data_IF_700818462904
#
_entry.id   IF_700818462904
#
_cell.length_a   1.000
_cell.length_b   1.000
_cell.length_c   1.000
_cell.angle_alpha   90.00
_cell.angle_beta   90.00
_cell.angle_gamma   90.00
#
_symmetry.space_group_name_H-M   'P 1'
#
loop_
_entity.id
_entity.type
_entity.pdbx_description
1 polymer ?
#
# COMPACT_ATOMS: atom_id res chain seq x y z
N UNK A 1 6.82 23.29 -4.84
CA UNK A 1 7.67 22.23 -4.16
C UNK A 1 7.25 21.96 -2.46
N UNK A 2 6.33 20.81 -1.89
CA UNK A 2 5.94 20.48 -0.55
C UNK A 2 7.35 20.52 0.36
N UNK A 3 7.59 20.99 1.58
CA UNK A 3 8.40 20.84 2.01
C UNK A 3 8.03 19.31 2.79
N UNK A 4 9.50 19.07 3.07
CA UNK A 4 9.03 17.44 4.55
C UNK A 4 8.50 17.55 5.31
N UNK A 5 8.67 18.89 5.30
CA UNK A 5 7.24 19.10 6.96
C UNK A 5 5.99 19.27 6.83
N UNK A 6 5.71 19.58 5.74
CA UNK A 6 4.32 19.76 5.25
C UNK A 6 3.79 18.70 4.49
N UNK A 7 4.80 17.70 3.89
CA UNK A 7 4.11 16.67 3.18
C UNK A 7 3.28 15.58 3.94
N UNK A 8 3.33 15.34 5.47
CA UNK A 8 2.32 14.61 5.89
C UNK A 8 0.90 14.75 5.84
N UNK A 9 0.90 16.41 6.54
CA UNK A 9 -0.34 17.03 6.42
C UNK A 9 -1.07 17.14 5.08
N UNK A 10 0.00 17.64 3.96
CA UNK A 10 -0.89 17.66 2.58
C UNK A 10 -1.04 16.31 2.53
N UNK A 11 -0.77 15.27 2.35
CA UNK A 11 -0.99 13.74 2.06
C UNK A 11 -2.15 13.47 2.77
N UNK A 12 -2.40 13.84 4.08
CA UNK A 12 -3.60 13.66 5.02
C UNK A 12 -4.85 13.98 4.06
N UNK A 13 -4.42 15.34 3.92
CA UNK A 13 -5.59 16.03 3.56
C UNK A 13 -6.76 15.43 2.00
N UNK A 14 -5.58 15.66 1.33
CA UNK A 14 -5.78 15.09 -0.44
C UNK A 14 -6.24 13.86 -0.14
N UNK A 15 -5.79 12.79 0.73
CA UNK A 15 -6.26 11.52 0.80
C UNK A 15 -7.98 11.75 2.01
N UNK A 16 -8.37 12.36 2.32
CA UNK A 16 -9.80 12.69 3.57
C UNK A 16 -10.05 13.40 1.87
N UNK A 17 -10.08 14.11 1.31
CA UNK A 17 -10.30 14.93 -0.09
C UNK A 17 -10.94 14.12 -0.73
N UNK A 18 -10.39 12.97 -1.07
CA UNK A 18 -10.55 11.87 -2.19
C UNK A 18 -11.29 10.93 -2.00
N UNK A 19 -11.53 10.84 -0.55
CA UNK A 19 -12.25 9.13 -0.57
C UNK A 19 -13.11 8.89 -0.79
N UNK A 20 -14.43 9.79 -1.39
CA UNK A 20 -15.43 9.04 -1.76
C UNK A 20 -15.30 8.46 -2.92
N UNK A 21 -14.05 9.01 -3.97
CA UNK A 21 -14.23 9.19 -5.37
C UNK A 21 -12.73 7.97 -5.70
N UNK A 22 -12.55 7.39 -4.18
CA UNK A 22 -10.77 6.82 -4.29
C UNK A 22 -10.60 5.31 -4.84
N UNK A 23 -11.67 4.58 -4.81
CA UNK A 23 -11.81 3.24 -5.45
C UNK A 23 -12.53 3.38 -6.69
N UNK A 24 -13.32 4.00 -7.27
CA UNK A 24 -13.62 4.18 -8.56
C UNK A 24 -12.29 4.63 -9.33
N UNK A 25 -12.30 5.72 -8.83
CA UNK A 25 -10.63 6.60 -9.80
C UNK A 25 -9.25 5.45 -10.21
N UNK A 26 -9.26 4.35 -8.63
CA UNK A 26 -8.31 3.62 -9.12
C UNK A 26 -8.65 2.23 -9.75
N UNK A 27 -9.85 2.12 -10.32
CA UNK A 27 -10.97 0.80 -11.33
C UNK A 27 -10.40 1.67 -12.51
N UNK A 28 -11.02 3.11 -12.65
CA UNK A 28 -10.44 3.87 -14.14
C UNK A 28 -9.04 3.73 -14.26
N UNK A 29 -8.62 4.75 -13.72
CA UNK A 29 -6.76 4.72 -13.86
C UNK A 29 -5.94 3.15 -14.49
N UNK A 30 -6.47 1.95 -14.14
CA UNK A 30 -5.90 0.83 -13.75
C UNK A 30 -6.43 -0.25 -14.41
N UNK A 31 -7.84 0.32 -15.04
CA UNK A 31 -8.70 -0.31 -15.52
C UNK A 31 -9.44 -1.59 -14.65
N UNK A 32 -9.03 -1.76 -14.01
CA UNK A 32 -9.55 -2.77 -12.93
C UNK A 32 -8.40 -3.75 -12.30
N UNK A 33 -7.08 -3.40 -13.30
CA UNK A 33 -5.91 -3.92 -12.67
C UNK A 33 -5.58 -4.08 -11.24
N UNK A 34 -6.14 -3.16 -10.51
CA UNK A 34 -5.44 -2.83 -9.38
C UNK A 34 -6.52 -4.07 -8.68
N UNK A 35 -7.45 -4.69 -8.56
CA UNK A 35 -8.23 -5.54 -8.11
C UNK A 35 -7.00 -6.98 -8.13
N UNK A 36 -6.58 -7.41 -8.87
CA UNK A 36 -5.29 -8.71 -9.54
C UNK A 36 -4.07 -8.15 -8.62
N UNK A 37 -3.29 -7.31 -8.83
CA UNK A 37 -2.54 -7.04 -8.21
C UNK A 37 -2.48 -6.98 -7.03
N UNK A 38 -3.58 -6.40 -5.73
CA UNK A 38 -3.89 -7.02 -4.55
C UNK A 38 -4.26 -8.29 -4.16
N UNK A 39 -5.16 -8.85 -5.06
CA UNK A 39 -5.36 -10.37 -5.06
C UNK A 39 -3.53 -11.03 -5.07
N UNK A 40 -2.85 -10.88 -5.67
CA UNK A 40 -1.79 -11.33 -6.24
C UNK A 40 -0.83 -11.18 -4.61
N UNK A 41 -0.89 -9.92 -4.33
CA UNK A 41 0.19 -9.65 -2.56
C UNK A 41 -0.46 -10.23 -1.67
N UNK A 42 -1.59 -10.60 -1.49
CA UNK A 42 -2.56 -11.14 -0.63
C UNK A 42 -2.49 -12.36 -0.83
N UNK A 43 -1.93 -13.36 -2.00
CA UNK A 43 -1.54 -14.50 -1.78
C UNK A 43 0.14 -14.73 -1.24
N UNK A 44 0.86 -13.81 -1.37
CA UNK A 44 2.24 -14.03 -0.69
C UNK A 44 2.32 -13.72 0.85
N UNK A 45 1.44 -12.41 1.04
CA UNK A 45 0.39 -12.19 2.37
C UNK A 45 0.19 -13.85 3.04
N UNK A 46 -0.75 -14.75 2.80
CA UNK A 46 -1.32 -15.55 3.32
C UNK A 46 -0.24 -16.86 3.12
N UNK A 47 0.91 -16.41 2.10
CA UNK A 47 1.46 -18.27 2.13
C UNK A 47 2.37 -18.68 3.39
N UNK A 48 2.64 -17.55 4.65
CA UNK A 48 3.29 -18.34 5.94
C UNK A 48 2.07 -18.75 6.68
N UNK A 49 0.68 -18.57 6.50
CA UNK A 49 -0.65 -18.88 7.30
C UNK A 49 -0.86 -18.10 8.90
N UNK A 50 -0.33 -16.90 8.17
CA UNK A 50 -0.08 -15.94 9.50
C UNK A 50 -1.57 -15.99 10.55
N UNK A 51 -0.99 -16.21 11.99
CA UNK A 51 -2.77 -15.44 12.73
C UNK A 51 -2.56 -14.48 12.87
N UNK A 52 -1.45 -13.06 12.71
CA UNK A 52 -2.05 -11.77 12.60
C UNK A 52 -1.28 -10.70 11.54
N UNK A 53 -2.21 -10.48 10.89
CA UNK A 53 -1.87 -9.35 9.14
C UNK A 53 -1.99 -8.00 9.99
N UNK A 54 -1.06 -7.02 9.82
CA UNK A 54 -1.16 -6.11 9.75
C UNK A 54 -1.29 -4.88 8.52
N UNK A 55 -2.06 -4.26 8.02
CA UNK A 55 -1.95 -3.64 7.04
C UNK A 55 -2.39 -2.25 6.83
N UNK A 56 -0.97 -1.96 6.76
CA UNK A 56 -0.65 0.19 7.11
C UNK A 56 -1.11 0.53 5.90
N UNK A 57 -1.34 2.14 6.20
CA UNK A 57 -2.37 2.77 5.23
C UNK A 57 -3.48 2.36 4.45
N UNK A 58 -4.42 1.16 5.15
CA UNK A 58 -5.36 -0.05 4.90
C UNK A 58 -6.19 0.66 3.71
N UNK A 59 -6.37 1.95 3.52
CA UNK A 59 -7.40 2.83 3.01
C UNK A 59 -9.00 2.73 2.95
N UNK A 60 -9.44 2.61 2.18
CA UNK A 60 -10.57 1.83 2.09
C UNK A 60 -10.64 0.31 2.44
N UNK A 61 -9.73 -0.39 2.42
CA UNK A 61 -9.64 -1.72 3.05
C UNK A 61 -9.75 -2.54 2.08
N UNK A 62 -9.38 -2.40 1.23
CA UNK A 62 -9.46 -3.04 -0.50
C UNK A 62 -8.20 -4.37 -0.39
N UNK A 63 -7.39 -4.37 0.49
CA UNK A 63 -6.21 -5.12 0.45
C UNK A 63 -6.11 -6.10 1.47
N UNK A 64 -6.84 -5.56 2.77
CA UNK A 64 -7.66 -6.33 4.10
C UNK A 64 -8.51 -7.36 3.24
N UNK A 65 -9.25 -6.84 2.77
CA UNK A 65 -10.31 -7.83 2.09
C UNK A 65 -10.12 -8.60 1.06
N UNK A 66 -8.80 -8.13 0.55
CA UNK A 66 -7.90 -9.50 -0.32
C UNK A 66 -7.66 -10.69 0.37
N UNK A 67 -7.00 -10.06 1.15
CA UNK A 67 -6.04 -11.17 2.31
C UNK A 67 -7.26 -11.42 3.06
N UNK A 68 -8.24 -11.41 3.59
CA UNK A 68 -9.12 -12.48 3.95
C UNK A 68 -10.35 -13.12 2.79
N UNK A 69 -10.01 -12.96 2.12
CA UNK A 69 -10.84 -13.76 0.78
C UNK A 69 -9.70 -14.73 0.10
N UNK A 70 -8.13 -14.50 0.30
CA UNK A 70 -7.13 -15.69 0.25
C UNK A 70 -6.38 -16.32 0.87
N UNK A 71 -7.14 -16.19 2.59
CA UNK A 71 -6.64 -16.40 3.67
C UNK A 71 -7.21 -18.10 3.74
N UNK A 72 -6.63 -19.26 3.90
CA UNK A 72 -7.57 -20.61 4.25
C UNK A 72 -7.02 -20.83 5.75
N UNK A 73 -6.75 -20.50 6.04
CA UNK A 73 -5.98 -20.43 8.29
C UNK A 73 -7.16 -19.46 8.66
N UNK A 74 -7.40 -19.59 9.82
CA UNK A 74 -8.00 -18.72 10.61
C UNK A 74 -7.17 -17.34 10.57
N UNK A 75 -7.37 -15.85 10.39
CA UNK A 75 -6.43 -14.76 10.74
C UNK A 75 -6.67 -13.94 10.89
N UNK A 76 -6.42 -12.71 11.88
CA UNK A 76 -6.66 -11.44 12.70
C UNK A 76 -5.98 -10.36 11.51
N UNK A 77 -7.29 -9.89 11.14
CA UNK A 77 -6.18 -8.44 10.24
C UNK A 77 -6.72 -7.04 10.67
N UNK A 78 -5.45 -6.31 10.66
CA UNK A 78 -5.82 -5.03 11.87
C UNK A 78 -5.81 -4.19 10.26
N UNK A 79 -6.47 -3.14 9.93
CA UNK A 79 -6.22 -2.16 9.31
C UNK A 79 -6.02 -0.83 9.91
N UNK A 80 -4.87 -0.20 9.87
CA UNK A 80 -4.41 0.97 9.99
C UNK A 80 -4.10 2.02 8.92
N UNK A 81 -4.89 3.74 8.96
CA UNK A 81 -4.88 4.31 8.72
C UNK A 81 -5.27 5.50 9.31
N UNK A 82 -4.55 6.88 8.48
CA UNK A 82 -4.40 8.03 9.17
C UNK A 82 -5.91 8.86 9.40
N UNK A 83 -6.33 8.51 7.86
CA UNK A 83 -7.58 9.24 7.43
C UNK A 83 -9.08 8.53 8.26
N UNK A 84 -10.10 9.14 8.77
CA UNK A 84 -11.11 8.68 9.00
C UNK A 84 -11.96 8.63 7.95
N UNK A 85 -11.83 9.52 7.44
CA UNK A 85 -13.16 9.13 6.13
C UNK A 85 -12.98 7.78 5.51
N UNK A 86 -11.30 7.33 5.32
CA UNK A 86 -11.23 6.32 4.53
C UNK A 86 -11.39 5.04 5.05
N UNK A 87 -11.22 5.15 6.83
CA UNK A 87 -11.43 4.23 7.78
C UNK A 87 -13.15 3.77 7.67
N UNK A 88 -13.81 4.99 7.79
CA UNK A 88 -15.44 4.70 7.74
C UNK A 88 -16.05 3.99 6.16
N UNK A 89 -14.95 4.21 5.08
CA UNK A 89 -15.70 3.99 3.81
C UNK A 89 -15.31 1.97 4.07
N UNK A 90 -13.78 2.36 4.58
CA UNK A 90 -13.45 0.37 5.03
C UNK A 90 -14.97 -0.31 6.07
N UNK A 91 -15.15 0.52 6.94
CA UNK A 91 -15.82 -0.26 7.89
C UNK A 91 -17.25 -0.84 7.37
N UNK A 92 -17.68 0.71 6.51
CA UNK A 92 -18.91 0.70 5.64
C UNK A 92 -19.09 -1.00 4.84
N UNK A 93 -18.09 -0.58 3.47
CA UNK A 93 -17.55 -1.62 3.07
C UNK A 93 -17.84 -3.54 3.90
N UNK A 94 -16.65 -3.80 4.90
CA UNK A 94 -16.66 -4.66 5.54
C UNK A 94 -18.02 -4.99 6.37
N UNK A 95 -18.99 -4.16 6.68
CA UNK A 95 -20.43 -4.57 6.79
C UNK A 95 -20.97 -4.67 5.86
N UNK A 96 -20.66 -4.39 4.63
CA UNK A 96 -22.11 -4.96 3.21
C UNK A 96 -21.26 -6.33 2.90
N UNK A 97 -20.09 -7.03 3.52
CA UNK A 97 -19.49 -8.00 2.40
C UNK A 97 -20.77 -9.21 3.25
N UNK A 98 -20.90 -9.83 2.67
CA UNK A 98 -21.96 -11.23 2.37
C UNK A 98 -20.92 -12.57 3.69
N UNK A 99 -19.89 -12.22 3.17
CA UNK A 99 -18.96 -13.36 4.01
C UNK A 99 -18.22 -13.05 5.11
N UNK A 100 -18.30 -12.47 6.03
CA UNK A 100 -16.76 -12.41 6.81
C UNK A 100 -16.39 -13.39 7.44
N UNK A 101 -15.18 -14.20 6.31
CA UNK A 101 -14.63 -15.37 7.41
C UNK A 101 -13.52 -15.53 8.31
N UNK A 102 -13.29 -13.86 8.38
CA UNK A 102 -12.28 -13.82 9.47
C UNK A 102 -12.76 -12.48 10.30
N UNK A 103 -12.12 -12.13 11.58
CA UNK A 103 -12.07 -10.59 11.87
C UNK A 103 -11.27 -9.67 10.74
N UNK A 104 -12.11 -8.06 10.81
CA UNK A 104 -11.55 -7.32 10.27
C UNK A 104 -11.46 -6.50 11.45
N UNK A 105 -10.03 -5.61 11.83
CA UNK A 105 -10.28 -4.51 12.92
C UNK A 105 -10.04 -3.38 12.07
N UNK A 106 -10.44 -2.01 12.68
CA UNK A 106 -9.77 -0.92 11.92
C UNK A 106 -9.27 0.13 13.03
N UNK A 107 -7.95 0.42 12.90
CA UNK A 107 -7.23 1.43 13.76
C UNK A 107 -7.23 2.58 12.93
N UNK A 108 -7.32 3.83 13.75
CA UNK A 108 -6.69 5.23 13.64
C UNK A 108 -5.61 5.32 13.95
N UNK A 109 -3.81 5.11 13.43
CA UNK A 109 -3.13 5.53 13.50
C UNK A 109 -1.92 5.87 13.28
N UNK A 110 -0.85 6.29 13.31
CA UNK A 110 0.04 6.74 12.09
C UNK A 110 1.16 5.93 12.18
N UNK A 111 1.54 5.52 10.75
CA UNK A 111 2.18 4.03 10.31
C UNK A 111 3.83 4.39 10.91
N UNK A 112 4.50 5.52 11.20
CA UNK A 112 5.75 5.52 11.78
C UNK A 112 5.30 5.31 13.46
N UNK A 113 3.99 5.28 14.18
CA UNK A 113 4.24 5.33 15.55
C UNK A 113 3.39 4.63 15.98
N UNK A 114 3.26 3.41 15.70
CA UNK A 114 1.59 2.46 15.92
C UNK A 114 1.77 1.77 17.01
N UNK A 115 0.23 1.50 17.80
CA UNK A 115 -0.17 1.36 19.27
C UNK A 115 0.33 -0.32 19.10
N UNK A 116 1.10 -0.89 19.15
CA UNK A 116 1.59 -1.68 19.01
C UNK A 116 2.63 -2.02 19.40
N UNK A 117 2.17 -3.42 20.72
CA UNK A 117 3.70 -4.46 21.15
C UNK A 117 4.86 -4.27 20.18
N UNK A 118 6.10 -4.71 20.06
CA UNK A 118 7.34 -5.57 19.52
C UNK A 118 6.15 -6.65 19.49
N UNK A 119 7.21 -7.30 18.49
CA UNK A 119 6.91 -8.75 17.97
C UNK A 119 5.42 -9.46 17.93
N UNK A 120 4.72 -8.78 17.74
CA UNK A 120 3.11 -8.71 17.84
C UNK A 120 2.40 -9.15 16.49
N UNK A 121 2.94 -9.22 15.73
CA UNK A 121 1.99 -9.88 14.11
C UNK A 121 3.10 -10.47 13.85
N UNK A 122 2.62 -11.51 12.74
CA UNK A 122 3.29 -12.28 11.77
C UNK A 122 3.67 -11.48 10.45
N UNK A 123 2.52 -10.75 9.63
CA UNK A 123 2.47 -9.78 8.77
C UNK A 123 2.70 -8.74 8.88
N UNK A 124 3.75 -8.24 8.21
CA UNK A 124 3.15 -6.32 7.91
C UNK A 124 2.72 -6.28 6.52
N UNK A 125 1.87 -5.43 6.29
CA UNK A 125 1.41 -5.34 4.50
C UNK A 125 1.23 -3.85 4.45
N UNK A 126 1.23 -3.15 3.23
CA UNK A 126 0.74 -2.16 2.65
C UNK A 126 0.51 -2.33 0.93
N UNK A 127 0.06 -1.33 0.40
CA UNK A 127 -0.20 -0.62 -1.20
C UNK A 127 -0.29 0.27 -0.84
N UNK A 128 0.34 0.82 -1.99
CA UNK A 128 0.34 2.01 -2.62
C UNK A 128 0.84 3.15 -2.04
N UNK A 129 1.00 2.73 -0.36
CA UNK A 129 1.86 3.59 0.78
C UNK A 129 3.11 4.47 0.74
N UNK A 130 4.21 3.84 0.29
CA UNK A 130 5.14 3.81 0.85
C UNK A 130 6.15 5.39 -0.15
N UNK A 131 5.89 6.00 -1.10
CA UNK A 131 5.69 6.52 -2.01
C UNK A 131 5.38 8.07 -1.12
N UNK A 132 4.66 7.78 -0.52
CA UNK A 132 3.52 9.14 0.24
C UNK A 132 4.57 9.38 1.91
N UNK A 133 5.30 8.71 2.06
CA UNK A 133 6.27 8.67 3.12
C UNK A 133 7.83 9.73 3.08
N UNK A 134 7.87 10.46 4.05
CA UNK A 134 9.17 11.51 4.28
C UNK A 134 10.23 10.38 4.09
N UNK A 135 10.01 9.63 5.26
CA UNK A 135 10.96 8.66 5.62
C UNK A 135 11.39 7.12 5.37
N UNK A 136 11.45 6.69 4.73
CA UNK A 136 11.61 4.84 4.55
C UNK A 136 12.15 3.96 5.66
N UNK A 137 12.99 4.60 5.95
CA UNK A 137 14.04 3.83 7.47
C UNK A 137 13.27 3.65 8.52
N UNK A 138 12.93 4.94 8.98
CA UNK A 138 12.10 5.04 10.13
C UNK A 138 10.88 4.14 10.02
N UNK A 139 10.09 4.13 8.51
CA UNK A 139 8.55 3.25 8.42
C UNK A 139 9.46 2.09 8.39
N UNK A 140 10.24 1.46 7.92
CA UNK A 140 10.86 -0.13 7.88
C UNK A 140 11.20 -0.27 9.44
N UNK A 141 12.08 0.55 9.96
CA UNK A 141 12.14 0.25 11.23
C UNK A 141 11.29 -0.04 12.14
N UNK A 142 9.80 0.37 11.89
CA UNK A 142 8.38 0.71 12.96
C UNK A 142 8.40 -1.05 12.14
N UNK A 143 8.42 -1.11 10.83
CA UNK A 143 7.47 -2.27 10.83
C UNK A 143 8.25 -3.47 11.43
N UNK A 144 10.07 -3.21 11.56
CA UNK A 144 11.09 -4.29 12.17
C UNK A 144 10.31 -4.53 13.74
N UNK A 145 9.87 -3.48 13.97
CA UNK A 145 10.03 -3.41 15.81
C UNK A 145 8.55 -4.33 15.92
N UNK A 146 7.21 -4.33 15.19
CA UNK A 146 6.22 -4.85 15.24
C UNK A 146 5.85 -5.96 14.79
N UNK A 147 6.88 -6.22 13.99
CA UNK A 147 6.86 -8.14 13.05
C UNK A 147 7.52 -9.09 14.48
N UNK A 148 7.07 -9.99 14.59
CA UNK A 148 7.89 -11.29 15.25
C UNK A 148 8.88 -11.68 14.41
N UNK A 149 9.84 -12.50 15.06
CA UNK A 149 11.35 -13.50 14.61
C UNK A 149 10.62 -13.47 13.29
N UNK A 150 11.08 -14.09 12.42
CA UNK A 150 10.59 -15.00 11.24
C UNK A 150 9.49 -14.20 10.74
N UNK A 151 8.36 -12.81 10.83
CA UNK A 151 7.86 -12.43 10.49
C UNK A 151 8.52 -11.66 8.94
N UNK A 152 7.08 -11.14 8.61
CA UNK A 152 7.30 -11.23 7.11
C UNK A 152 6.82 -9.69 6.54
N UNK A 153 7.38 -8.90 5.87
CA UNK A 153 6.78 -7.80 5.32
C UNK A 153 6.39 -7.93 4.17
N UNK A 154 5.29 -7.32 3.36
CA UNK A 154 5.09 -7.73 2.08
C UNK A 154 4.27 -6.16 1.86
N UNK A 155 5.27 -5.80 0.48
CA UNK A 155 4.82 -4.33 -0.17
C UNK A 155 4.14 -4.07 -1.41
N UNK A 156 3.44 -3.73 -2.00
CA UNK A 156 2.51 -3.36 -3.64
C UNK A 156 2.45 -2.13 -3.75
N UNK A 157 3.77 -1.83 -4.63
CA UNK A 157 3.90 -0.42 -4.75
C UNK A 157 3.88 0.03 -6.48
N UNK A 158 3.66 1.39 -7.07
CA UNK A 158 3.77 1.06 -8.04
C UNK A 158 5.08 1.77 -8.90
N UNK A 159 5.79 1.27 -9.39
CA UNK A 159 7.44 1.22 -10.28
C UNK A 159 7.75 1.75 -11.34
N UNK A 160 9.09 1.89 -11.73
CA UNK A 160 9.32 2.07 -13.37
C UNK A 160 9.66 0.69 -13.77
N UNK A 161 8.76 0.73 -15.39
CA UNK A 161 8.79 -0.36 -15.85
C UNK A 161 10.64 -0.51 -16.05
N UNK A 162 10.64 -1.39 -16.37
CA UNK A 162 12.03 -1.99 -16.68
C UNK A 162 12.34 -1.47 -18.23
N UNK A 163 11.46 -2.14 -18.78
CA UNK A 163 11.37 -1.82 -20.68
C UNK A 163 11.49 -0.49 -20.85
N UNK A 164 12.40 0.53 -21.59
CA UNK A 164 12.53 1.46 -21.75
C UNK A 164 11.56 1.71 -23.00
N UNK A 165 10.86 1.43 -23.92
CA UNK A 165 10.20 1.70 -24.81
C UNK A 165 8.58 1.89 -24.45
N UNK A 166 8.47 0.44 -23.29
CA UNK A 166 7.31 0.74 -22.46
C UNK A 166 6.86 2.07 -21.29
N UNK A 167 8.11 1.78 -20.74
CA UNK A 167 8.52 3.04 -19.80
C UNK A 167 8.19 4.23 -20.01
N UNK A 168 8.13 4.78 -21.51
CA UNK A 168 8.15 6.25 -22.21
C UNK A 168 6.73 6.18 -22.41
N UNK A 169 6.14 5.32 -22.84
CA UNK A 169 4.53 5.14 -23.04
C UNK A 169 4.21 5.21 -21.41
N UNK A 170 4.48 4.35 -20.24
CA UNK A 170 3.91 4.72 -19.07
C UNK A 170 3.63 5.91 -18.51
N UNK A 171 4.89 6.80 -18.18
CA UNK A 171 5.41 8.10 -18.56
C UNK A 171 4.85 9.66 -18.80
N UNK A 172 4.54 9.18 -20.17
CA UNK A 172 3.35 9.67 -21.14
C UNK A 172 1.89 9.56 -20.75
N UNK A 173 1.60 7.86 -20.55
CA UNK A 173 0.18 8.05 -19.52
C UNK A 173 0.13 8.55 -18.34
N UNK A 174 1.24 8.32 -17.28
CA UNK A 174 0.95 8.64 -16.26
C UNK A 174 0.96 9.41 -15.81
N UNK A 175 1.81 10.87 -16.60
CA UNK A 175 2.23 12.48 -16.38
C UNK A 175 0.75 13.20 -16.40
N UNK A 176 0.18 12.57 -18.06
CA UNK A 176 -0.76 13.77 -18.66
C UNK A 176 -1.86 12.97 -18.98
N UNK A 177 -2.51 11.75 -19.01
CA UNK A 177 -4.06 10.93 -18.89
C UNK A 177 -4.28 11.02 -17.26
N UNK A 178 -4.03 10.47 -16.85
CA UNK A 178 -3.81 10.31 -15.44
C UNK A 178 -4.23 12.12 -14.72
N UNK A 179 -3.74 13.08 -14.57
CA UNK A 179 -3.92 14.19 -14.03
C UNK A 179 -5.61 14.79 -14.79
N UNK A 180 -5.36 14.21 -16.27
CA UNK A 180 -6.83 14.40 -17.07
C UNK A 180 -8.00 13.82 -16.64
N UNK A 181 -8.22 12.96 -16.56
CA UNK A 181 -8.64 12.03 -15.97
C UNK A 181 -9.54 12.56 -14.79
N UNK A 182 -8.17 12.91 -13.81
CA UNK A 182 -8.77 13.54 -12.04
C UNK A 182 -9.73 14.39 -12.74
N UNK A 183 -8.84 15.49 -13.60
CA UNK A 183 -9.70 16.94 -13.91
C UNK A 183 -10.81 16.55 -14.41
N UNK A 184 -10.90 15.55 -15.13
CA UNK A 184 -12.54 15.46 -15.81
C UNK A 184 -13.54 14.73 -14.82
N UNK A 185 -13.21 13.82 -14.25
CA UNK A 185 -14.46 12.72 -13.74
C UNK A 185 -14.06 12.83 -12.13
N UNK A 186 -13.10 13.98 -11.42
CA UNK A 186 -13.26 14.08 -10.04
C UNK A 186 -13.18 15.55 -9.75
N UNK A 187 -13.53 16.62 -8.75
CA UNK A 187 -13.50 17.61 -8.69
C UNK A 187 -11.76 18.18 -7.84
N UNK A 188 -10.78 16.91 -8.00
CA UNK A 188 -9.70 16.85 -7.48
C UNK A 188 -8.61 16.69 -7.75
N UNK A 189 -8.27 18.08 -8.40
CA UNK A 189 -7.19 17.55 -9.93
C UNK A 189 -5.75 17.79 -9.07
N UNK A 190 -5.89 18.23 -7.78
CA UNK A 190 -4.24 18.17 -6.84
C UNK A 190 -4.07 16.45 -6.55
N UNK A 191 -4.71 16.07 -6.17
CA UNK A 191 -4.52 14.59 -5.86
C UNK A 191 -3.63 13.72 -7.05
N UNK A 192 -4.13 13.97 -8.44
CA UNK A 192 -3.81 12.89 -9.51
C UNK A 192 -2.56 13.81 -10.55
N UNK A 193 -2.04 15.69 -9.57
CA UNK A 193 -0.62 16.03 -10.10
C UNK A 193 -0.38 15.71 -9.28
N UNK A 194 -0.26 14.94 -7.53
CA UNK A 194 0.45 14.24 -6.91
C UNK A 194 0.86 12.81 -7.01
N UNK A 195 -0.02 12.69 -7.36
CA UNK A 195 0.84 11.00 -8.00
C UNK A 195 1.76 10.72 -8.88
N UNK A 196 2.13 11.26 -10.67
CA UNK A 196 3.30 11.29 -10.87
C UNK A 196 4.36 11.68 -10.38
N UNK A 197 4.28 13.02 -9.43
CA UNK A 197 5.38 13.46 -8.82
C UNK A 197 5.68 13.05 -7.75
N UNK A 198 4.78 11.97 -6.89
CA UNK A 198 5.17 11.25 -5.72
C UNK A 198 6.53 10.01 -6.16
N UNK A 199 5.92 9.39 -7.39
CA UNK A 199 6.23 8.62 -8.40
C UNK A 199 7.79 9.05 -8.71
N UNK A 200 8.60 10.47 -9.19
CA UNK A 200 9.08 10.84 -9.71
C UNK A 200 10.38 10.49 -8.47
N UNK A 201 10.30 10.70 -7.80
CA UNK A 201 11.54 10.49 -6.70
C UNK A 201 11.73 9.30 -6.12
N UNK A 202 10.43 8.37 -6.34
CA UNK A 202 10.43 7.06 -5.71
C UNK A 202 10.95 5.74 -6.23
N UNK A 203 11.63 4.95 -5.26
CA UNK A 203 13.29 3.94 -5.69
C UNK A 203 12.44 3.51 -6.20
N UNK A 204 13.12 2.95 -7.41
CA UNK A 204 12.62 1.57 -8.56
C UNK A 204 12.33 0.51 -7.92
N UNK A 205 11.91 -0.88 -8.11
CA UNK A 205 11.48 -1.55 -7.34
C UNK A 205 13.15 -2.77 -6.89
N UNK A 206 14.73 -2.94 -7.90
CA UNK A 206 15.57 -3.06 -7.39
C UNK A 206 16.40 -2.21 -6.48
N UNK A 207 16.16 -0.91 -6.20
CA UNK A 207 16.60 -0.16 -5.51
C UNK A 207 15.44 -0.04 -3.66
N UNK A 208 14.57 -0.66 -3.92
CA UNK A 208 13.53 -0.69 -2.88
C UNK A 208 13.91 -1.79 -2.28
N UNK A 209 14.25 -2.55 -3.18
CA UNK A 209 15.01 -4.42 -2.23
C UNK A 209 16.04 -3.81 -1.48
N UNK A 210 17.28 -3.09 -2.08
CA UNK A 210 18.11 -2.71 -1.42
C UNK A 210 17.67 -2.23 -0.13
N UNK A 211 17.19 -1.25 -0.08
CA UNK A 211 16.71 -0.31 0.84
C UNK A 211 15.84 -1.03 2.00
N UNK A 212 15.19 -1.98 1.76
CA UNK A 212 14.54 -2.91 2.44
C UNK A 212 15.74 -3.91 2.94
N UNK A 213 16.80 -4.65 2.61
CA UNK A 213 17.99 -5.01 2.76
C UNK A 213 18.28 -4.47 4.26
N UNK A 214 18.93 -3.27 3.53
CA UNK A 214 19.87 -1.56 4.38
C UNK A 214 19.09 -1.53 5.58
N UNK A 215 17.95 -1.92 5.57
CA UNK A 215 16.96 -1.72 6.94
C UNK A 215 16.75 -2.85 7.95
N UNK A 216 17.25 -4.19 7.42
CA UNK A 216 18.05 -5.42 8.12
C UNK A 216 16.63 -6.28 7.84
N UNK A 217 15.72 -6.28 6.50
CA UNK A 217 15.37 -7.33 6.53
C UNK A 217 16.13 -8.07 5.69
N UNK A 218 15.55 -9.91 5.64
CA UNK A 218 16.51 -10.83 5.00
C UNK A 218 15.76 -11.25 3.99
N UNK A 219 16.63 -11.55 2.71
CA UNK A 219 15.62 -12.47 1.92
C UNK A 219 14.61 -12.00 1.17
N UNK A 220 15.28 -10.76 0.89
CA UNK A 220 14.08 -9.88 -0.07
C UNK A 220 14.03 -10.13 -1.38
N UNK A 221 13.39 -10.52 -1.73
CA UNK A 221 13.08 -10.88 -3.47
C UNK A 221 11.62 -9.56 -3.76
N UNK A 222 11.34 -9.51 -5.15
CA UNK A 222 10.41 -8.65 -5.83
C UNK A 222 10.28 -9.04 -6.70
N UNK A 223 8.83 -8.93 -7.22
CA UNK A 223 8.46 -9.43 -8.50
C UNK A 223 7.66 -8.13 -9.60
N UNK A 224 7.58 -8.27 -10.86
CA UNK A 224 7.11 -7.37 -11.41
C UNK A 224 5.33 -7.74 -11.78
N UNK A 225 4.44 -6.63 -12.04
CA UNK A 225 2.92 -7.00 -12.44
C UNK A 225 2.60 -5.44 -13.03
N UNK A 226 1.64 -5.93 -13.90
CA UNK A 226 1.24 -4.91 -15.21
C UNK A 226 2.39 -4.58 -15.55
N UNK A 227 3.02 -5.62 -16.28
CA UNK A 227 4.09 -5.14 -17.30
C UNK A 227 5.24 -4.31 -16.89
N UNK A 228 5.51 -4.34 -15.69
CA UNK A 228 6.23 -3.82 -14.83
C UNK A 228 6.18 -2.27 -14.43
N UNK A 229 4.96 -1.90 -14.24
CA UNK A 229 4.50 -0.57 -13.69
C UNK A 229 3.72 -0.61 -12.26
N UNK A 230 4.24 -2.18 -11.07
CA UNK A 230 3.60 -2.01 -10.19
C UNK A 230 4.60 -3.54 -10.05
N UNK A 231 5.16 -3.44 -8.32
CA UNK A 231 6.11 -4.48 -8.28
C UNK A 231 5.29 -4.91 -6.66
N UNK A 232 5.69 -6.13 -6.28
CA UNK A 232 5.39 -6.29 -5.14
C UNK A 232 5.99 -7.00 -4.35
N UNK A 233 6.57 -6.44 -3.32
CA UNK A 233 8.21 -6.72 -2.32
C UNK A 233 7.98 -7.83 -1.29
N UNK A 234 8.84 -9.05 -1.19
CA UNK A 234 8.29 -9.52 -0.20
C UNK A 234 10.28 -9.71 0.94
N UNK A 235 10.39 -9.62 1.78
CA UNK A 235 11.31 -9.52 2.73
C UNK A 235 10.70 -10.31 4.35
N UNK A 236 11.51 -10.74 4.61
CA UNK A 236 11.70 -11.84 6.11
C UNK A 236 12.47 -10.96 7.18
N UNK A 237 12.03 -10.99 8.26
CA UNK A 237 12.52 -10.47 9.43
C UNK A 237 13.39 -11.61 9.71
N UNK A 238 14.73 -11.42 10.29
CA UNK A 238 15.79 -12.34 10.73
C UNK A 238 15.33 -13.07 12.17
N UNK A 239 15.27 -14.58 12.36
CA UNK A 239 14.88 -15.01 14.12
C UNK A 239 15.79 -14.44 14.91
#
# INVERSE_FOLDING_TARGET
MISQEEKPTYVRRMFDAIAPTYDFMNTVMTAGAHHLWRRTAAREIVASDPAVVLDLACGTGDLSFAVMQEAMAPCTILGVDFSPPMLDLAQAKHAQLREKRFPIEFLRADVLALPLPDASVDVVTNAFLLRNLVNLEEFFTECHRVLRPGGRFVTLEITHPPVPGFRSAFELYFNNLVPLLGKLLVRHQEAYTYLPTSLQSFPNAPNLATALRDSGFAEVSYRYLGLGTVAVHIANKVT
#
